data_IF_505382782787
#
_entry.id   IF_505382782787
#
_cell.length_a   1.000
_cell.length_b   1.000
_cell.length_c   1.000
_cell.angle_alpha   90.00
_cell.angle_beta   90.00
_cell.angle_gamma   90.00
#
_symmetry.space_group_name_H-M   'P 1'
#
loop_
_entity.id
_entity.type
_entity.pdbx_description
1 polymer ?
#
# COMPACT_ATOMS: atom_id res chain seq x y z
N UNK A 1 31.37 32.39 29.22
CA UNK A 1 31.55 30.57 28.32
C UNK A 1 30.98 29.15 28.83
N UNK A 2 30.28 29.41 30.27
CA UNK A 2 29.85 27.58 30.60
C UNK A 2 28.16 27.99 30.54
N UNK A 3 27.49 29.40 30.76
CA UNK A 3 26.23 29.51 29.97
C UNK A 3 25.66 29.68 28.23
N UNK A 4 26.79 29.60 27.75
CA UNK A 4 26.52 29.00 26.32
C UNK A 4 27.05 27.72 26.34
N UNK A 5 27.92 26.65 26.49
CA UNK A 5 27.91 25.43 26.74
C UNK A 5 26.98 25.09 27.19
N UNK A 6 26.28 25.39 28.34
CA UNK A 6 24.96 24.72 28.88
C UNK A 6 23.59 24.75 28.47
N UNK A 7 23.78 25.55 27.39
CA UNK A 7 22.38 25.85 26.60
C UNK A 7 21.40 26.44 27.67
N UNK A 8 21.32 27.99 27.93
CA UNK A 8 20.08 28.92 28.36
C UNK A 8 19.09 28.20 29.14
N UNK A 9 19.03 27.68 30.17
CA UNK A 9 17.82 26.99 30.51
C UNK A 9 17.63 28.03 31.88
N UNK A 10 16.62 28.84 31.87
CA UNK A 10 16.03 29.43 33.02
C UNK A 10 16.96 31.06 33.44
N UNK A 11 17.43 31.68 32.68
CA UNK A 11 17.72 33.05 32.48
C UNK A 11 17.91 34.20 31.61
N UNK A 12 17.46 35.35 31.90
CA UNK A 12 18.29 36.54 31.44
C UNK A 12 18.85 36.57 30.11
N UNK A 13 18.25 36.73 28.82
CA UNK A 13 19.79 36.54 27.60
C UNK A 13 20.28 37.38 27.93
N UNK A 14 21.66 36.98 27.98
CA UNK A 14 22.88 37.60 27.85
C UNK A 14 23.93 37.72 26.04
N UNK A 15 23.91 39.23 25.80
CA UNK A 15 23.90 39.64 24.74
C UNK A 15 25.54 39.04 24.69
N UNK A 16 26.46 38.90 23.23
CA UNK A 16 27.67 39.08 23.00
C UNK A 16 28.62 39.95 23.57
N UNK A 17 27.93 40.87 23.14
CA UNK A 17 28.78 42.56 23.85
C UNK A 17 28.73 42.41 25.32
N UNK A 18 27.85 42.10 26.16
CA UNK A 18 28.01 41.78 27.65
C UNK A 18 29.32 40.90 27.94
N UNK A 19 29.39 39.68 27.09
CA UNK A 19 29.86 38.52 27.56
C UNK A 19 31.67 39.01 27.04
N UNK A 20 31.23 40.08 25.94
CA UNK A 20 32.90 40.62 26.14
C UNK A 20 33.24 41.75 26.60
N UNK A 21 32.28 42.44 27.25
CA UNK A 21 32.56 43.25 28.84
C UNK A 21 32.86 42.84 29.67
N UNK A 22 32.03 41.54 30.31
CA UNK A 22 32.55 40.69 31.44
C UNK A 22 33.52 39.81 30.89
N UNK A 23 34.06 39.56 30.48
CA UNK A 23 35.69 39.12 29.72
C UNK A 23 36.32 39.81 30.38
N UNK A 24 36.45 41.29 29.80
CA UNK A 24 37.33 42.05 30.11
C UNK A 24 37.76 42.90 31.18
N UNK A 25 36.74 42.62 32.11
CA UNK A 25 36.38 42.98 33.44
C UNK A 25 37.07 41.97 34.08
N UNK A 26 36.95 40.72 33.59
CA UNK A 26 37.66 39.51 34.60
C UNK A 26 38.85 39.77 34.25
N UNK A 27 39.44 39.56 33.35
CA UNK A 27 40.61 39.54 32.95
C UNK A 27 41.51 40.57 33.00
N UNK A 28 41.25 41.70 33.92
CA UNK A 28 41.49 43.31 35.08
C UNK A 28 41.71 42.87 35.39
N UNK A 29 40.80 41.93 36.63
CA UNK A 29 40.79 41.59 37.73
C UNK A 29 41.94 40.47 38.26
N UNK A 30 41.73 39.36 36.80
CA UNK A 30 42.92 38.71 37.41
C UNK A 30 44.31 39.12 36.92
N UNK A 31 44.73 40.50 36.19
CA UNK A 31 46.24 40.80 36.28
C UNK A 31 46.16 40.38 35.04
N UNK A 32 45.30 39.45 34.19
CA UNK A 32 45.76 38.86 32.41
C UNK A 32 45.78 40.17 31.22
N UNK A 33 45.86 39.75 30.49
CA UNK A 33 45.69 40.44 29.15
C UNK A 33 44.48 41.00 28.68
N UNK A 34 43.98 42.05 28.64
CA UNK A 34 42.50 42.13 28.51
C UNK A 34 42.48 41.89 27.07
N UNK A 35 41.81 40.83 26.44
CA UNK A 35 40.80 40.23 25.13
C UNK A 35 40.22 41.59 24.25
N UNK A 36 40.43 41.80 23.27
CA UNK A 36 39.51 42.79 22.13
C UNK A 36 37.82 42.11 22.19
N UNK A 37 37.33 42.95 21.69
CA UNK A 37 35.94 42.60 21.57
C UNK A 37 35.81 41.60 20.54
N UNK A 38 37.16 41.69 19.15
CA UNK A 38 36.73 40.68 18.28
C UNK A 38 37.72 39.25 18.62
N UNK A 39 38.22 39.36 19.45
CA UNK A 39 38.90 38.31 19.88
C UNK A 39 37.86 36.98 20.90
N UNK A 40 37.08 37.93 21.75
CA UNK A 40 35.63 37.53 22.59
C UNK A 40 34.91 36.90 20.87
N UNK A 41 34.57 37.83 20.37
CA UNK A 41 33.52 37.55 19.27
C UNK A 41 34.20 36.20 18.16
N UNK A 42 34.81 36.25 17.91
CA UNK A 42 35.62 34.88 17.03
C UNK A 42 35.59 33.57 17.95
N UNK A 43 35.92 33.55 18.92
CA UNK A 43 35.70 32.37 20.33
C UNK A 43 34.55 32.20 20.00
N UNK A 44 33.56 33.27 20.87
CA UNK A 44 31.99 32.63 20.82
C UNK A 44 31.25 32.65 19.67
N UNK A 45 31.78 32.92 18.36
CA UNK A 45 31.57 32.56 16.79
C UNK A 45 31.86 31.01 16.99
N UNK A 46 32.97 30.39 16.98
CA UNK A 46 33.09 28.74 17.00
C UNK A 46 31.76 28.15 18.00
N UNK A 47 31.87 28.71 19.14
CA UNK A 47 31.02 27.98 20.21
C UNK A 47 29.60 28.02 19.74
N UNK A 48 28.91 28.85 19.00
CA UNK A 48 27.90 29.24 18.54
C UNK A 48 27.45 28.36 17.00
N UNK A 49 28.81 28.34 16.19
CA UNK A 49 28.62 27.30 15.09
C UNK A 49 28.68 26.31 15.46
N UNK A 50 29.51 25.18 16.23
CA UNK A 50 29.29 24.12 16.95
C UNK A 50 27.60 24.03 17.62
N UNK A 51 27.08 24.53 18.12
CA UNK A 51 25.96 24.79 18.78
C UNK A 51 24.77 24.66 18.01
N UNK A 52 24.85 25.90 16.73
CA UNK A 52 24.01 25.93 15.56
C UNK A 52 24.37 24.26 14.52
N UNK A 53 25.34 23.86 14.52
CA UNK A 53 25.62 22.51 14.38
C UNK A 53 24.98 21.51 14.79
N UNK A 54 25.03 21.70 16.26
CA UNK A 54 24.37 20.36 17.43
C UNK A 54 22.82 20.64 16.97
N UNK A 55 22.15 21.86 16.73
CA UNK A 55 20.96 22.49 16.69
C UNK A 55 20.38 22.06 15.46
N UNK A 56 21.40 22.03 14.33
CA UNK A 56 21.03 21.43 12.81
C UNK A 56 21.00 19.83 12.17
N UNK A 57 21.72 19.01 13.35
CA UNK A 57 21.38 18.14 14.22
C UNK A 57 20.21 17.56 14.72
N UNK A 58 19.35 18.40 14.73
CA UNK A 58 18.15 18.83 15.45
C UNK A 58 16.81 18.12 14.82
N UNK A 59 16.91 19.63 13.63
CA UNK A 59 16.03 19.45 12.34
C UNK A 59 16.77 19.09 11.10
N UNK A 60 16.87 17.34 10.78
CA UNK A 60 17.07 17.51 9.64
C UNK A 60 15.51 17.75 8.88
N UNK A 61 15.61 18.84 8.36
CA UNK A 61 14.72 19.31 7.71
C UNK A 61 14.98 20.38 6.79
N UNK A 62 15.39 20.73 5.47
CA UNK A 62 15.55 21.94 5.03
C UNK A 62 16.59 22.82 5.13
N UNK A 63 17.56 22.84 5.25
CA UNK A 63 18.86 23.40 4.99
C UNK A 63 18.74 24.54 3.83
N UNK A 64 18.19 25.64 4.16
CA UNK A 64 18.02 26.88 3.38
C UNK A 64 16.62 26.13 2.63
N UNK A 65 17.10 26.50 1.38
CA UNK A 65 16.49 25.77 -0.14
C UNK A 65 16.24 24.57 -0.66
N UNK A 66 17.49 23.67 0.20
CA UNK A 66 17.69 22.59 -0.22
C UNK A 66 17.17 21.11 0.70
N UNK A 67 16.37 20.10 0.33
CA UNK A 67 16.18 19.07 0.95
C UNK A 67 17.77 18.11 1.25
N UNK A 68 18.17 17.79 2.00
CA UNK A 68 19.02 16.93 2.91
C UNK A 68 18.79 15.99 3.56
N UNK A 69 18.97 14.61 3.24
CA UNK A 69 18.43 13.21 3.48
C UNK A 69 19.36 12.75 4.09
N UNK A 70 19.80 12.56 5.69
CA UNK A 70 20.57 11.68 6.22
C UNK A 70 20.45 9.85 6.37
N UNK A 71 21.43 9.40 5.60
CA UNK A 71 21.18 8.07 6.06
C UNK A 71 22.08 7.60 7.26
N UNK A 72 21.82 6.02 7.97
CA UNK A 72 21.97 5.50 8.88
C UNK A 72 23.96 5.42 8.94
N UNK A 73 23.74 5.51 7.06
CA UNK A 73 25.19 4.85 7.24
C UNK A 73 26.47 6.52 7.02
N UNK A 74 25.73 7.34 7.25
CA UNK A 74 26.52 8.90 7.17
C UNK A 74 26.26 9.66 5.92
N UNK A 75 26.01 9.02 4.89
CA UNK A 75 25.91 9.64 3.84
C UNK A 75 24.56 10.78 3.55
N UNK A 76 24.66 11.50 2.39
CA UNK A 76 23.77 12.91 2.74
C UNK A 76 23.48 12.87 1.34
N UNK A 77 21.76 12.43 1.03
CA UNK A 77 21.09 11.94 -0.22
C UNK A 77 20.69 13.82 -0.46
N UNK A 78 21.12 14.22 -1.49
CA UNK A 78 20.32 15.66 -1.72
C UNK A 78 19.32 15.19 -2.92
N UNK A 79 17.79 14.81 -2.65
CA UNK A 79 17.31 14.93 -4.20
C UNK A 79 17.04 16.26 -5.25
N UNK A 80 18.00 16.00 -6.38
CA UNK A 80 18.23 16.88 -7.26
C UNK A 80 17.60 16.45 -8.32
N UNK A 81 16.97 15.58 -8.70
CA UNK A 81 16.00 15.72 -9.99
C UNK A 81 15.05 14.03 -9.95
N UNK A 82 14.21 14.21 -11.00
CA UNK A 82 13.18 13.09 -10.68
C UNK A 82 13.82 11.40 -10.83
N UNK A 83 13.67 10.50 -10.05
CA UNK A 83 13.72 9.42 -9.95
C UNK A 83 15.20 9.41 -9.52
N UNK A 84 15.83 10.40 -8.61
CA UNK A 84 17.10 10.55 -7.76
C UNK A 84 16.76 9.36 -6.50
N UNK A 85 15.97 9.86 -5.87
CA UNK A 85 15.74 9.24 -4.59
C UNK A 85 14.40 8.82 -4.72
N UNK A 86 13.65 7.73 -4.68
CA UNK A 86 12.26 7.46 -3.99
C UNK A 86 12.26 6.83 -2.45
N UNK A 87 11.07 7.28 -1.70
CA UNK A 87 10.75 6.69 -0.61
C UNK A 87 9.45 5.60 -0.51
N UNK A 88 9.33 4.62 0.17
CA UNK A 88 8.72 3.33 0.42
C UNK A 88 8.06 3.42 1.81
N UNK A 89 6.64 3.48 1.70
CA UNK A 89 6.15 3.53 3.00
C UNK A 89 4.43 2.83 3.45
N UNK A 90 4.06 2.33 4.31
CA UNK A 90 2.64 1.68 4.51
C UNK A 90 2.33 2.47 5.36
N UNK A 91 0.60 2.27 5.20
CA UNK A 91 -0.53 2.57 6.04
C UNK A 91 -1.78 2.15 5.83
N UNK A 92 -1.90 1.16 7.10
CA UNK A 92 -3.55 0.62 6.74
C UNK A 92 -4.22 2.38 6.99
N UNK A 93 -5.34 1.80 5.60
CA UNK A 93 -6.00 2.97 5.12
C UNK A 93 -7.34 2.97 6.39
N UNK A 94 -7.53 4.00 6.54
CA UNK A 94 -8.46 4.12 7.46
C UNK A 94 -10.23 4.47 7.36
N UNK A 95 -10.17 3.05 6.55
CA UNK A 95 -11.44 2.97 5.75
C UNK A 95 -11.85 1.26 5.74
N UNK A 96 -13.13 1.32 5.81
CA UNK A 96 -13.75 -0.13 6.23
C UNK A 96 -14.21 -0.46 4.83
N UNK A 97 -13.49 -1.88 4.05
CA UNK A 97 -14.09 -2.38 2.88
C UNK A 97 -14.82 -3.65 3.58
N UNK A 98 -15.86 -3.72 2.27
CA UNK A 98 -16.83 -5.28 1.67
C UNK A 98 -16.15 -6.18 0.94
N UNK A 99 -16.49 -7.60 1.36
CA UNK A 99 -15.75 -8.81 0.53
C UNK A 99 -16.94 -8.32 -0.73
N UNK A 100 -16.58 -9.23 -1.83
CA UNK A 100 -17.63 -9.57 -3.01
C UNK A 100 -19.08 -10.01 -2.15
N UNK A 101 -19.15 -10.06 -1.18
CA UNK A 101 -20.75 -10.25 -0.59
C UNK A 101 -21.70 -9.02 -0.19
N UNK A 102 -20.84 -8.25 0.41
CA UNK A 102 -21.28 -6.99 0.70
C UNK A 102 -20.72 -7.08 2.46
N UNK A 103 -20.44 -8.02 2.84
CA UNK A 103 -20.18 -8.05 4.27
C UNK A 103 -19.14 -7.60 4.48
N UNK A 104 -18.81 -7.03 5.58
CA UNK A 104 -17.44 -5.75 5.90
C UNK A 104 -16.45 -6.66 6.09
N UNK A 105 -15.47 -6.83 5.94
CA UNK A 105 -14.49 -7.28 5.82
C UNK A 105 -13.05 -6.79 6.96
N UNK A 106 -12.42 -6.30 6.32
CA UNK A 106 -11.44 -5.36 6.82
C UNK A 106 -10.60 -3.54 6.66
N UNK A 107 -9.46 -3.52 6.91
CA UNK A 107 -9.15 -2.32 6.62
C UNK A 107 -7.96 -2.62 5.24
N UNK A 108 -7.64 -2.40 4.49
CA UNK A 108 -6.52 -2.55 3.55
C UNK A 108 -5.37 -1.89 4.12
N UNK A 109 -4.44 -2.30 3.81
CA UNK A 109 -2.80 -1.84 3.58
C UNK A 109 -2.73 -0.93 2.30
N UNK A 110 -2.46 0.37 2.19
CA UNK A 110 -1.84 1.01 1.09
C UNK A 110 -0.10 1.65 1.36
N UNK A 111 0.29 0.71 0.36
CA UNK A 111 2.03 1.06 0.14
C UNK A 111 2.32 2.02 -0.73
N UNK A 112 3.06 3.31 -0.76
CA UNK A 112 3.13 4.04 -1.55
C UNK A 112 4.71 4.27 -2.01
N UNK A 113 4.68 4.68 -2.96
CA UNK A 113 6.42 4.85 -3.68
C UNK A 113 6.47 6.54 -3.70
N UNK A 114 7.26 6.99 -3.31
CA UNK A 114 7.32 8.14 -3.87
C UNK A 114 8.50 9.12 -4.18
N UNK A 115 8.60 9.95 -5.40
CA UNK A 115 9.55 10.61 -5.71
C UNK A 115 9.92 11.63 -4.79
N UNK A 116 11.26 11.87 -4.34
CA UNK A 116 11.69 12.95 -3.04
C UNK A 116 11.67 14.19 -3.68
N UNK A 117 12.12 14.29 -4.87
CA UNK A 117 12.42 15.49 -5.53
C UNK A 117 10.99 16.23 -5.95
N UNK A 118 10.30 15.75 -6.48
CA UNK A 118 8.89 16.13 -6.96
C UNK A 118 7.50 15.67 -5.61
N UNK A 119 7.76 15.03 -5.09
CA UNK A 119 6.67 14.79 -4.31
C UNK A 119 5.80 13.90 -5.23
N UNK A 120 6.00 13.48 -6.03
CA UNK A 120 4.73 12.71 -6.76
C UNK A 120 4.77 11.48 -6.14
N UNK A 121 3.59 10.84 -5.94
CA UNK A 121 3.82 9.32 -5.94
C UNK A 121 3.25 9.03 -7.51
N UNK A 122 4.88 8.15 -7.36
CA UNK A 122 5.07 7.22 -8.78
C UNK A 122 4.34 5.67 -8.90
N UNK A 123 4.46 4.43 -7.84
CA UNK A 123 3.37 3.94 -7.51
C UNK A 123 3.24 3.35 -6.34
N UNK A 124 2.08 2.31 -6.53
CA UNK A 124 1.34 2.27 -4.89
C UNK A 124 1.21 -0.07 -4.90
N UNK A 125 1.05 -0.03 -3.81
CA UNK A 125 0.24 -1.41 -3.96
C UNK A 125 -0.76 -1.21 -2.48
N UNK A 126 -2.15 -1.68 -3.18
CA UNK A 126 -3.42 -1.58 -2.28
C UNK A 126 -3.80 -3.13 -1.76
N UNK A 127 -3.70 -3.93 -0.95
CA UNK A 127 -4.43 -5.08 -0.60
C UNK A 127 -4.62 -5.24 0.70
N UNK A 128 -4.83 -6.23 0.74
CA UNK A 128 -5.16 -6.85 2.72
C UNK A 128 -3.92 -7.53 2.92
N UNK A 129 -2.99 -7.68 2.70
CA UNK A 129 -1.21 -8.09 3.21
C UNK A 129 -0.69 -7.23 4.49
N UNK A 130 -0.15 -7.77 5.59
CA UNK A 130 0.54 -6.54 5.64
C UNK A 130 1.62 -6.40 4.91
N UNK A 131 2.52 -4.70 5.44
CA UNK A 131 3.45 -4.48 5.07
C UNK A 131 4.59 -6.00 5.35
N UNK A 132 5.03 -6.38 4.11
CA UNK A 132 6.20 -7.01 3.77
C UNK A 132 7.36 -6.99 2.62
N UNK A 133 8.08 -7.87 2.42
CA UNK A 133 9.11 -7.78 1.49
C UNK A 133 8.43 -7.68 -0.20
N UNK A 134 7.29 -8.64 0.01
CA UNK A 134 6.24 -9.28 -1.22
C UNK A 134 5.74 -7.64 -2.00
N UNK A 135 5.32 -7.47 -0.34
CA UNK A 135 4.41 -5.70 -0.93
C UNK A 135 5.10 -4.99 -1.34
N UNK A 136 6.13 -4.62 -0.50
CA UNK A 136 7.61 -3.76 -1.13
C UNK A 136 7.92 -3.81 -2.84
N UNK A 137 7.71 -5.07 -2.67
CA UNK A 137 8.52 -5.43 -4.12
C UNK A 137 7.29 -5.22 -5.78
N UNK A 138 6.09 -5.25 -4.81
CA UNK A 138 4.31 -5.14 -5.59
C UNK A 138 4.55 -3.52 -6.22
N UNK A 139 4.85 -2.92 -4.89
CA UNK A 139 4.88 -1.49 -5.08
C UNK A 139 5.94 -0.84 -6.04
N UNK A 140 7.09 -1.39 -5.88
CA UNK A 140 8.07 -1.09 -6.76
C UNK A 140 7.89 -1.68 -8.03
N UNK A 141 7.24 -2.52 -8.80
CA UNK A 141 7.01 -3.11 -10.03
C UNK A 141 5.88 -2.10 -10.27
N UNK A 142 5.00 -1.58 -9.73
CA UNK A 142 4.34 -0.65 -10.22
C UNK A 142 4.45 0.83 -10.51
N UNK A 143 5.35 0.97 -9.17
CA UNK A 143 5.94 2.22 -9.62
C UNK A 143 7.03 2.16 -10.78
N UNK A 144 7.58 1.08 -11.03
CA UNK A 144 9.03 0.98 -12.35
C UNK A 144 8.49 1.27 -13.34
N UNK A 145 7.42 0.52 -13.72
CA UNK A 145 6.59 0.25 -14.93
C UNK A 145 5.76 1.58 -15.60
N UNK A 146 5.75 1.59 -16.64
CA UNK A 146 4.26 2.90 -17.27
C UNK A 146 3.24 2.27 -16.91
N UNK A 147 2.30 3.03 -16.32
CA UNK A 147 0.81 2.52 -15.81
C UNK A 147 -0.35 2.56 -16.99
N UNK A 148 -1.30 1.45 -17.21
CA UNK A 148 -2.24 1.61 -18.50
C UNK A 148 -3.53 1.30 -17.68
N UNK A 149 -4.36 2.24 -17.24
CA UNK A 149 -5.58 2.09 -16.53
C UNK A 149 -6.84 1.91 -17.51
N UNK A 150 -7.27 1.00 -17.26
CA UNK A 150 -8.88 0.61 -17.83
C UNK A 150 -9.89 1.85 -18.38
N UNK A 151 -10.47 2.28 -19.13
CA UNK A 151 -11.55 3.77 -19.14
C UNK A 151 -12.44 3.64 -17.55
N UNK A 152 -12.77 2.71 -17.11
CA UNK A 152 -13.73 2.72 -16.02
C UNK A 152 -13.09 3.28 -14.40
N UNK A 153 -11.52 3.15 -14.58
CA UNK A 153 -11.18 4.45 -13.36
C UNK A 153 -11.35 5.94 -13.69
N UNK A 154 -12.20 5.99 -14.69
CA UNK A 154 -11.97 7.80 -14.87
C UNK A 154 -11.25 8.56 -14.46
N UNK A 155 -9.71 8.18 -15.19
CA UNK A 155 -9.14 9.19 -14.96
C UNK A 155 -9.04 10.03 -16.22
N UNK A 156 -8.86 11.90 -15.71
CA UNK A 156 -9.03 12.86 -16.62
C UNK A 156 -7.18 13.20 -16.98
N UNK A 157 -6.32 12.68 -16.26
CA UNK A 157 -4.83 12.92 -16.41
C UNK A 157 -4.27 11.52 -17.00
N UNK A 158 -2.79 11.50 -17.52
CA UNK A 158 -2.16 10.01 -17.55
C UNK A 158 -1.43 10.01 -16.42
N UNK A 159 -1.34 8.52 -15.71
CA UNK A 159 -0.39 8.49 -14.66
C UNK A 159 1.36 8.19 -15.12
N UNK A 160 1.83 9.56 -15.73
CA UNK A 160 2.72 9.59 -16.72
C UNK A 160 3.98 9.28 -15.80
N UNK A 161 4.11 8.75 -14.11
CA UNK A 161 5.59 8.68 -13.80
C UNK A 161 5.89 7.35 -13.53
N UNK A 162 6.89 6.95 -14.37
CA UNK A 162 7.49 5.67 -13.92
C UNK A 162 9.37 5.80 -14.27
N UNK A 163 10.12 5.11 -14.15
CA UNK A 163 11.28 4.99 -14.16
C UNK A 163 11.63 3.87 -12.88
N UNK A 164 13.33 4.31 -12.79
CA UNK A 164 14.05 3.83 -11.78
C UNK A 164 15.02 4.36 -10.92
N UNK A 165 14.93 4.63 -9.36
CA UNK A 165 15.19 5.53 -8.78
C UNK A 165 17.11 4.78 -8.75
N UNK A 166 17.64 6.04 -8.48
CA UNK A 166 19.17 5.20 -7.56
C UNK A 166 19.07 5.45 -6.45
N UNK A 167 18.64 5.69 -5.70
CA UNK A 167 18.51 5.42 -4.22
C UNK A 167 16.49 5.47 -3.88
N UNK A 168 16.86 4.32 -3.00
CA UNK A 168 15.60 3.53 -2.29
C UNK A 168 15.78 4.45 -0.75
N UNK A 169 15.16 5.21 -0.04
CA UNK A 169 15.60 5.85 1.24
C UNK A 169 14.06 5.54 2.20
N UNK A 170 14.17 4.45 3.15
CA UNK A 170 13.06 3.58 4.26
C UNK A 170 13.41 4.29 5.41
N UNK A 171 12.64 3.63 6.11
CA UNK A 171 12.91 3.19 7.67
C UNK A 171 13.69 2.18 7.52
N UNK A 172 13.81 1.80 8.77
CA UNK A 172 14.78 0.58 9.13
C UNK A 172 13.78 -0.87 9.38
N UNK A 173 12.33 -0.60 8.93
CA UNK A 173 11.54 -1.40 8.73
C UNK A 173 11.88 -2.93 8.64
N UNK A 174 11.28 -3.79 9.34
CA UNK A 174 11.92 -5.54 8.57
C UNK A 174 11.65 -5.83 7.65
N UNK A 175 10.47 -5.24 7.34
CA UNK A 175 10.01 -5.59 5.34
C UNK A 175 10.96 -5.31 4.59
N UNK A 176 12.05 -3.60 5.12
CA UNK A 176 13.08 -3.38 3.89
C UNK A 176 13.99 -3.79 4.23
N UNK A 177 14.61 -4.14 5.43
CA UNK A 177 15.91 -4.95 5.71
C UNK A 177 16.03 -6.21 5.35
N UNK A 178 14.90 -6.89 4.91
CA UNK A 178 14.69 -8.52 4.27
C UNK A 178 15.65 -8.46 3.01
N UNK A 179 16.35 -9.97 3.36
CA UNK A 179 17.30 -10.18 2.06
C UNK A 179 16.58 -9.88 0.17
N UNK A 180 15.59 -10.25 0.56
CA UNK A 180 14.53 -10.09 -0.61
C UNK A 180 14.70 -8.90 -1.34
N UNK A 181 14.47 -7.71 -0.50
CA UNK A 181 14.40 -6.57 -1.10
C UNK A 181 15.59 -5.86 -1.72
N UNK A 182 16.65 -6.32 -0.81
CA UNK A 182 18.21 -5.87 -0.74
C UNK A 182 18.32 -6.59 -2.16
N UNK A 183 17.77 -7.71 -2.50
CA UNK A 183 18.03 -8.63 -3.77
C UNK A 183 17.32 -7.82 -4.96
N UNK A 184 16.44 -7.70 -4.92
CA UNK A 184 15.92 -6.93 -5.96
C UNK A 184 16.27 -5.74 -6.03
N UNK A 185 17.11 -5.02 -5.32
CA UNK A 185 18.03 -3.70 -5.07
C UNK A 185 18.45 -4.04 -6.48
N UNK A 186 19.24 -4.85 -6.12
CA UNK A 186 20.88 -5.06 -6.54
C UNK A 186 20.87 -5.84 -8.07
N UNK A 187 19.91 -6.23 -8.67
CA UNK A 187 19.22 -6.81 -9.12
C UNK A 187 18.86 -5.27 -10.88
N UNK A 188 18.24 -4.66 -9.92
CA UNK A 188 18.21 -3.41 -10.71
C UNK A 188 18.98 -2.30 -10.37
N UNK A 189 19.87 -2.75 -10.17
CA UNK A 189 21.05 -1.47 -9.64
C UNK A 189 20.41 -0.31 -9.26
N UNK A 190 19.28 -0.95 -8.18
CA UNK A 190 19.10 0.22 -7.28
C UNK A 190 20.07 0.54 -5.61
N UNK A 191 20.37 1.58 -5.10
CA UNK A 191 21.11 1.36 -3.92
C UNK A 191 20.15 1.65 -2.81
N UNK A 192 19.99 0.78 -1.91
CA UNK A 192 18.93 0.89 -0.39
C UNK A 192 19.81 1.37 0.61
N UNK A 193 19.17 2.99 0.96
CA UNK A 193 19.59 3.11 2.17
C UNK A 193 18.53 3.59 3.14
N UNK A 194 19.19 3.41 4.35
CA UNK A 194 17.88 3.56 5.64
C UNK A 194 18.66 4.64 6.36
N UNK A 195 17.26 5.39 6.58
CA UNK A 195 17.13 6.34 7.58
C UNK A 195 17.62 6.54 8.95
N UNK A 196 18.41 7.52 9.44
CA UNK A 196 19.18 7.67 10.51
C UNK A 196 17.93 7.56 12.06
N UNK A 197 17.16 8.48 11.72
CA UNK A 197 16.16 8.74 12.20
C UNK A 197 14.20 8.59 12.16
N UNK A 198 13.89 7.87 12.57
CA UNK A 198 11.89 7.97 12.18
C UNK A 198 11.95 9.32 11.11
N UNK A 199 11.89 10.48 12.08
CA UNK A 199 12.23 11.77 11.96
C UNK A 199 12.40 12.30 10.40
N UNK A 200 13.23 11.53 9.70
CA UNK A 200 13.77 12.04 8.49
C UNK A 200 12.45 11.69 7.45
N UNK A 201 11.78 10.75 7.97
CA UNK A 201 10.48 10.38 6.78
C UNK A 201 8.89 11.37 6.87
N UNK A 202 9.45 12.69 7.23
CA UNK A 202 8.55 13.66 7.28
C UNK A 202 7.91 14.11 6.00
N UNK A 203 8.56 13.08 4.98
CA UNK A 203 8.25 13.92 3.58
C UNK A 203 7.01 12.78 2.91
N UNK A 204 6.81 11.41 3.61
CA UNK A 204 6.22 10.67 3.01
C UNK A 204 5.13 10.20 4.33
N UNK A 205 5.25 10.86 5.55
CA UNK A 205 4.26 10.96 6.64
C UNK A 205 3.26 11.73 6.03
N UNK A 206 3.23 12.56 5.62
CA UNK A 206 2.36 14.01 4.44
C UNK A 206 1.56 13.53 4.00
N UNK A 207 1.83 12.80 3.03
CA UNK A 207 0.88 12.33 1.66
C UNK A 207 -0.12 11.12 2.23
N UNK A 208 0.47 10.29 3.58
CA UNK A 208 -0.86 9.76 3.59
C UNK A 208 -2.22 10.67 4.42
N UNK A 209 -1.78 11.17 5.41
CA UNK A 209 -2.49 12.48 6.12
C UNK A 209 -3.47 13.03 5.03
N UNK A 210 -3.11 13.30 3.89
CA UNK A 210 -3.35 14.37 2.35
C UNK A 210 -4.48 13.60 2.34
N UNK A 211 -3.96 12.07 1.25
CA UNK A 211 -5.14 11.09 0.96
C UNK A 211 -6.30 10.66 2.36
N UNK A 212 -6.08 10.73 3.63
CA UNK A 212 -6.82 10.02 4.58
C UNK A 212 -8.10 11.67 4.87
N UNK A 213 -7.24 13.37 4.70
CA UNK A 213 -8.16 13.91 4.74
C UNK A 213 -8.73 14.28 3.73
N UNK A 214 -8.18 14.20 2.35
CA UNK A 214 -9.01 14.90 1.28
C UNK A 214 -9.73 14.10 0.25
N UNK A 215 -9.36 12.29 0.77
CA UNK A 215 -10.13 11.30 -0.06
C UNK A 215 -10.89 10.36 1.10
N UNK A 216 -10.00 9.88 1.93
CA UNK A 216 -10.74 8.99 2.67
C UNK A 216 -12.19 9.29 3.63
N UNK A 217 -11.66 10.44 4.42
CA UNK A 217 -12.78 11.12 5.12
C UNK A 217 -14.05 11.78 4.00
N UNK A 218 -13.92 11.56 3.08
CA UNK A 218 -15.69 11.52 2.12
C UNK A 218 -16.21 10.51 1.34
N UNK A 219 -15.19 9.59 1.71
CA UNK A 219 -15.63 7.85 1.28
C UNK A 219 -16.43 7.29 2.58
N UNK A 220 -17.76 6.13 2.24
CA UNK A 220 -18.36 5.89 3.22
C UNK A 220 -17.46 4.42 3.51
N UNK A 221 -17.57 4.44 4.85
CA UNK A 221 -17.28 3.27 5.87
C UNK A 221 -15.38 4.04 6.26
N UNK A 222 -15.38 5.10 5.52
CA UNK A 222 -14.46 5.83 6.62
C UNK A 222 -14.61 5.52 8.55
N UNK A 223 -13.10 4.84 8.90
CA UNK A 223 -13.09 4.86 10.23
C UNK A 223 -12.63 5.99 11.15
N UNK A 224 -11.94 7.04 10.44
CA UNK A 224 -10.79 7.81 11.23
C UNK A 224 -9.79 7.53 11.94
N UNK A 225 -8.89 8.51 11.86
CA UNK A 225 -7.69 7.93 12.28
C UNK A 225 -7.39 7.94 13.94
N UNK A 226 -8.09 8.33 14.56
CA UNK A 226 -8.63 8.00 16.06
C UNK A 226 -8.95 6.44 16.41
N UNK A 227 -8.40 5.67 17.39
CA UNK A 227 -9.30 4.23 17.00
C UNK A 227 -9.80 4.76 18.70
N UNK A 228 -10.36 5.34 19.19
CA UNK A 228 -11.04 5.70 20.36
C UNK A 228 -12.24 7.24 19.81
N UNK A 229 -12.33 7.04 19.03
CA UNK A 229 -13.14 8.00 18.32
C UNK A 229 -13.99 7.29 17.03
N UNK A 230 -13.76 6.18 16.78
CA UNK A 230 -14.13 5.81 15.72
C UNK A 230 -15.47 5.57 15.65
N UNK A 231 -16.30 5.96 14.60
CA UNK A 231 -17.68 6.14 14.40
C UNK A 231 -18.41 4.95 14.09
N UNK A 232 -19.63 4.69 14.81
CA UNK A 232 -20.15 3.26 14.87
C UNK A 232 -21.25 3.17 13.46
N UNK A 233 -20.91 4.66 12.54
CA UNK A 233 -21.66 4.81 11.60
C UNK A 233 -20.59 3.89 10.60
N UNK A 234 -19.05 4.22 10.82
CA UNK A 234 -18.41 3.20 9.38
C UNK A 234 -18.68 2.06 9.34
N UNK A 235 -18.93 1.23 10.06
CA UNK A 235 -19.41 -0.17 9.82
C UNK A 235 -20.26 -0.42 8.77
N UNK A 236 -21.90 0.89 9.52
CA UNK A 236 -23.49 0.53 8.69
C UNK A 236 -22.86 1.24 7.24
N UNK A 237 -22.32 2.23 6.86
CA UNK A 237 -22.08 3.16 5.58
C UNK A 237 -20.97 2.17 5.02
N UNK A 238 -20.16 1.27 5.25
CA UNK A 238 -19.05 0.29 4.61
C UNK A 238 -19.90 -0.02 3.29
N UNK A 239 -19.86 -0.15 1.85
CA UNK A 239 -20.10 -0.43 0.89
C UNK A 239 -19.06 -0.88 -0.79
N UNK A 240 -17.72 -0.16 0.04
CA UNK A 240 -17.01 -0.06 -0.96
C UNK A 240 -16.05 -1.50 -1.36
N UNK A 241 -15.84 -1.94 -2.26
CA UNK A 241 -15.12 -3.19 -2.28
C UNK A 241 -13.71 -3.28 -2.49
N UNK A 242 -12.53 -4.07 -2.42
CA UNK A 242 -11.06 -3.36 -2.71
C UNK A 242 -11.02 -2.99 -4.05
N UNK A 243 -11.57 -3.43 -4.79
CA UNK A 243 -11.44 -3.06 -6.26
C UNK A 243 -12.29 -1.70 -6.61
N UNK A 244 -13.27 -1.25 -6.19
CA UNK A 244 -13.94 0.39 -6.29
C UNK A 244 -12.67 1.31 -5.22
N UNK A 245 -12.14 1.02 -4.32
CA UNK A 245 -11.64 1.62 -3.05
C UNK A 245 -9.95 1.89 -4.12
N UNK A 246 -9.50 0.77 -5.08
CA UNK A 246 -8.74 1.12 -5.46
C UNK A 246 -8.73 1.96 -6.80
N UNK A 247 -9.87 2.04 -7.21
CA UNK A 247 -10.24 2.74 -8.51
C UNK A 247 -10.07 4.69 -7.79
N UNK A 248 -10.94 4.82 -6.37
CA UNK A 248 -11.08 6.02 -5.76
C UNK A 248 -9.58 6.29 -5.38
N UNK A 249 -8.36 5.59 -4.99
CA UNK A 249 -6.90 5.89 -4.97
C UNK A 249 -6.36 6.18 -6.64
N UNK A 250 -6.28 5.49 -6.90
CA UNK A 250 -5.86 5.85 -8.11
C UNK A 250 -6.46 6.98 -9.31
N UNK A 251 -7.88 7.19 -9.06
CA UNK A 251 -8.45 8.09 -9.68
C UNK A 251 -7.74 9.61 -8.39
N UNK A 252 -7.85 9.52 -7.36
CA UNK A 252 -7.04 10.51 -6.77
C UNK A 252 -5.95 11.16 -6.85
N UNK A 253 -5.40 9.77 -6.57
CA UNK A 253 -3.95 10.44 -7.30
C UNK A 253 -3.26 10.63 -8.42
N UNK A 254 -3.79 10.83 -9.39
CA UNK A 254 -3.83 10.63 -10.54
C UNK A 254 -4.03 12.29 -11.43
N UNK A 255 -5.49 12.16 -10.86
CA UNK A 255 -6.05 13.46 -11.20
C UNK A 255 -6.28 14.44 -10.02
N UNK A 256 -5.73 14.87 -8.46
CA UNK A 256 -5.76 15.59 -7.73
C UNK A 256 -4.59 15.81 -7.38
N UNK A 257 -3.86 14.78 -6.46
CA UNK A 257 -2.49 14.28 -5.92
C UNK A 257 -1.09 14.69 -6.26
N UNK A 258 -1.39 14.54 -7.65
CA UNK A 258 -0.32 14.61 -8.58
C UNK A 258 -0.37 15.86 -9.15
N UNK A 259 -1.87 15.93 -9.52
CA UNK A 259 -1.79 17.70 -10.16
C UNK A 259 -1.94 18.80 -9.07
N UNK A 260 -1.94 18.54 -7.84
CA UNK A 260 -1.89 19.88 -6.98
C UNK A 260 -0.28 20.74 -7.08
N UNK A 261 -0.97 22.07 -6.95
CA UNK A 261 0.21 22.73 -7.46
C UNK A 261 1.27 22.94 -5.46
N UNK A 262 2.59 22.87 -5.63
CA UNK A 262 3.59 23.31 -4.62
C UNK A 262 3.55 24.87 -4.86
N UNK A 263 3.13 25.38 -3.79
CA UNK A 263 2.81 26.92 -3.15
C UNK A 263 4.89 27.35 -3.48
N UNK A 264 5.72 26.64 -3.44
CA UNK A 264 7.13 27.02 -3.65
C UNK A 264 7.43 27.30 -4.73
N UNK A 265 7.26 26.41 -5.72
CA UNK A 265 7.35 26.19 -6.79
C UNK A 265 6.45 26.72 -8.01
N UNK A 266 5.26 26.87 -7.91
CA UNK A 266 4.47 27.31 -9.12
C UNK A 266 3.99 26.16 -9.60
N UNK A 267 4.42 25.05 -9.66
CA UNK A 267 4.50 23.76 -10.23
C UNK A 267 3.77 22.74 -9.83
N UNK A 268 2.86 21.67 -10.65
CA UNK A 268 2.01 20.79 -10.13
C UNK A 268 3.20 19.75 -9.94
N UNK A 269 3.00 18.87 -9.00
CA UNK A 269 4.00 17.70 -8.35
C UNK A 269 4.33 16.98 -9.72
N UNK A 270 3.24 16.71 -10.59
CA UNK A 270 3.44 15.73 -11.93
C UNK A 270 4.23 16.67 -13.44
N UNK A 271 4.34 18.20 -13.03
CA UNK A 271 4.93 18.87 -13.90
C UNK A 271 6.54 19.45 -13.35
N UNK A 272 6.62 19.60 -11.96
CA UNK A 272 8.09 18.90 -11.51
C UNK A 272 8.74 17.92 -11.42
N UNK A 273 8.04 16.64 -11.76
CA UNK A 273 8.70 15.30 -12.00
C UNK A 273 8.86 15.14 -13.24
N UNK A 274 8.18 15.72 -14.51
CA UNK A 274 8.59 15.57 -15.91
C UNK A 274 9.59 16.92 -16.19
N UNK A 275 9.77 18.00 -15.71
CA UNK A 275 10.48 19.16 -15.39
C UNK A 275 11.98 18.81 -14.98
N UNK A 276 12.12 17.13 -14.18
CA UNK A 276 13.03 17.27 -13.32
C UNK A 276 13.84 15.60 -14.08
N UNK A 277 13.07 14.88 -14.83
CA UNK A 277 13.78 13.99 -15.74
C UNK A 277 14.95 14.31 -17.12
N UNK A 278 16.16 14.11 -15.83
CA UNK A 278 17.19 14.11 -16.95
C UNK A 278 17.33 13.13 -17.97
N UNK A 279 17.08 12.30 -18.07
CA UNK A 279 17.08 11.00 -18.93
C UNK A 279 16.15 10.40 -19.17
N UNK A 280 15.67 9.84 -20.12
CA UNK A 280 14.34 8.84 -20.01
C UNK A 280 14.82 7.83 -19.41
N UNK A 281 14.08 7.34 -18.56
CA UNK A 281 13.79 5.99 -17.94
C UNK A 281 14.19 4.71 -18.85
N UNK A 282 15.42 4.04 -18.52
CA UNK A 282 16.12 2.96 -19.04
C UNK A 282 15.19 1.51 -18.16
N UNK A 283 14.23 0.73 -18.68
CA UNK A 283 13.34 0.20 -18.12
C UNK A 283 13.76 -1.64 -18.23
N UNK A 284 13.50 -2.26 -17.40
CA UNK A 284 13.84 -3.71 -17.44
C UNK A 284 12.25 -3.94 -18.29
N UNK A 285 12.29 -5.06 -18.88
CA UNK A 285 10.71 -5.84 -19.44
C UNK A 285 10.46 -6.56 -18.01
N UNK A 286 8.77 -6.01 -18.23
CA UNK A 286 7.61 -6.30 -17.27
C UNK A 286 8.40 -8.19 -16.69
N UNK A 287 9.03 -9.17 -17.85
CA UNK A 287 9.69 -9.73 -17.10
C UNK A 287 10.23 -10.35 -16.35
N UNK A 288 11.40 -9.44 -16.92
CA UNK A 288 12.72 -9.35 -16.04
C UNK A 288 12.78 -8.91 -14.86
N UNK A 289 11.59 -7.61 -14.74
CA UNK A 289 11.11 -7.77 -13.45
C UNK A 289 10.41 -8.36 -12.61
N UNK A 290 9.48 -9.18 -12.96
CA UNK A 290 8.89 -10.09 -12.67
C UNK A 290 9.54 -11.27 -11.79
N UNK A 291 10.66 -11.74 -12.68
CA UNK A 291 11.23 -12.50 -12.22
C UNK A 291 12.63 -12.40 -10.69
N UNK A 292 12.89 -10.73 -11.04
CA UNK A 292 13.02 -9.76 -10.08
C UNK A 292 12.61 -10.06 -8.57
N UNK A 293 11.49 -10.00 -8.93
CA UNK A 293 10.37 -9.96 -7.23
C UNK A 293 10.00 -11.61 -6.58
N UNK A 294 10.64 -12.42 -7.17
CA UNK A 294 10.68 -13.74 -7.54
C UNK A 294 11.53 -13.71 -5.87
N UNK A 295 10.76 -14.65 -4.89
CA UNK A 295 11.02 -14.98 -3.85
C UNK A 295 12.13 -16.25 -4.02
N UNK A 296 13.32 -16.33 -3.35
CA UNK A 296 14.49 -16.79 -3.66
C UNK A 296 14.68 -18.32 -2.45
N UNK A 297 15.14 -18.93 -2.76
CA UNK A 297 14.99 -20.94 -1.60
C UNK A 297 15.66 -21.72 -2.45
N UNK A 298 16.57 -22.48 -1.54
CA UNK A 298 17.47 -23.38 -2.33
C UNK A 298 17.00 -24.91 -1.80
N UNK A 299 16.51 -25.87 -2.71
CA UNK A 299 16.26 -26.94 -2.74
C UNK A 299 17.28 -27.97 -3.63
N UNK A 300 17.34 -29.08 -3.09
CA UNK A 300 17.87 -30.86 -3.61
C UNK A 300 16.63 -30.95 -4.85
N UNK A 301 17.58 -31.40 -5.45
CA UNK A 301 16.75 -32.34 -6.63
C UNK A 301 16.83 -33.69 -6.27
N UNK A 302 15.38 -34.48 -5.98
CA UNK A 302 15.80 -35.77 -5.86
C UNK A 302 15.71 -36.77 -6.54
N UNK A 303 16.19 -37.98 -6.43
CA UNK A 303 16.75 -38.63 -7.46
C UNK A 303 15.29 -38.93 -8.26
N UNK A 304 15.22 -38.75 -9.73
CA UNK A 304 14.14 -39.20 -10.49
C UNK A 304 13.72 -37.70 -10.85
N UNK A 305 14.03 -36.58 -10.43
CA UNK A 305 14.15 -35.51 -10.73
C UNK A 305 12.53 -34.23 -10.43
N UNK A 306 12.25 -34.84 -8.76
CA UNK A 306 11.60 -34.01 -8.65
C UNK A 306 11.72 -33.08 -7.56
N UNK A 307 11.53 -32.65 -7.02
CA UNK A 307 11.78 -31.11 -6.11
C UNK A 307 10.77 -30.99 -5.13
N UNK A 308 10.60 -31.04 -4.12
CA UNK A 308 9.74 -30.43 -2.95
C UNK A 308 10.03 -29.32 -2.20
N UNK A 309 9.05 -28.87 -1.89
CA UNK A 309 9.01 -27.46 -1.38
C UNK A 309 7.61 -26.66 -1.35
N UNK A 310 7.66 -26.56 0.08
CA UNK A 310 6.09 -26.05 0.43
C UNK A 310 4.72 -27.14 0.91
N UNK A 311 5.47 -28.29 0.96
CA UNK A 311 4.63 -29.84 1.24
C UNK A 311 4.03 -29.97 -0.34
N UNK A 312 4.37 -29.26 -1.69
CA UNK A 312 3.98 -29.25 -3.25
C UNK A 312 5.72 -30.50 -3.72
N UNK A 313 4.90 -31.19 -4.51
CA UNK A 313 6.27 -32.00 -5.60
C UNK A 313 5.73 -31.42 -6.50
N UNK A 314 7.51 -31.05 -7.25
CA UNK A 314 6.94 -30.38 -8.34
C UNK A 314 8.07 -31.26 -9.67
N UNK A 315 7.68 -30.87 -10.64
CA UNK A 315 8.35 -31.94 -11.77
C UNK A 315 8.88 -30.83 -12.91
N UNK A 316 9.86 -31.19 -13.57
CA UNK A 316 10.37 -30.22 -14.65
C UNK A 316 10.90 -30.85 -15.47
N UNK A 317 11.01 -30.43 -16.84
CA UNK A 317 11.32 -31.34 -18.13
C UNK A 317 13.12 -32.30 -18.39
N UNK A 318 13.76 -31.37 -17.50
CA UNK A 318 15.20 -31.22 -17.53
C UNK A 318 16.15 -31.41 -16.21
N UNK A 319 15.06 -32.11 -14.81
CA UNK A 319 14.98 -31.96 -13.63
C UNK A 319 16.18 -33.49 -13.36
N UNK A 320 15.69 -34.64 -14.16
CA UNK A 320 16.20 -35.59 -13.92
C UNK A 320 17.57 -35.78 -13.73
N UNK A 321 18.41 -35.39 -14.64
CA UNK A 321 19.97 -35.09 -14.75
C UNK A 321 20.21 -34.39 -13.70
N UNK A 322 20.01 -33.97 -12.59
CA UNK A 322 20.26 -33.03 -11.76
C UNK A 322 20.45 -33.62 -10.05
N UNK A 323 19.61 -35.04 -10.04
CA UNK A 323 19.34 -35.95 -9.07
C UNK A 323 20.74 -35.59 -8.12
N UNK A 324 20.67 -35.21 -6.54
CA UNK A 324 21.70 -35.08 -5.77
C UNK A 324 21.86 -33.25 -5.77
N UNK A 325 21.98 -32.72 -6.97
CA UNK A 325 22.28 -31.55 -6.99
C UNK A 325 21.34 -30.45 -6.19
N UNK A 326 22.08 -29.48 -5.79
CA UNK A 326 21.39 -28.05 -4.79
C UNK A 326 21.05 -27.33 -5.82
N UNK A 327 19.93 -26.59 -6.45
CA UNK A 327 19.26 -25.80 -7.01
C UNK A 327 18.32 -24.23 -6.46
N UNK A 328 18.54 -23.47 -7.37
CA UNK A 328 18.14 -22.43 -6.69
C UNK A 328 16.87 -22.08 -7.19
N UNK A 329 15.65 -22.17 -6.41
CA UNK A 329 14.22 -21.90 -6.90
C UNK A 329 14.13 -20.71 -6.93
N UNK A 330 13.46 -19.68 -7.60
CA UNK A 330 13.00 -18.98 -7.62
C UNK A 330 11.40 -18.88 -7.78
N UNK A 331 10.39 -18.55 -7.09
CA UNK A 331 8.89 -18.75 -7.14
C UNK A 331 8.14 -17.24 -6.95
N UNK A 332 7.00 -16.97 -7.61
CA UNK A 332 5.91 -15.90 -7.09
C UNK A 332 5.62 -16.20 -5.49
N UNK A 333 5.09 -15.61 -4.38
CA UNK A 333 4.55 -15.66 -3.80
C UNK A 333 2.88 -16.03 -3.95
N UNK A 334 2.43 -15.04 -4.56
CA UNK A 334 1.22 -15.15 -5.47
C UNK A 334 0.67 -16.53 -6.05
N UNK A 335 1.64 -16.81 -6.58
CA UNK A 335 1.45 -18.11 -7.48
C UNK A 335 2.53 -18.88 -6.95
N UNK A 336 2.52 -19.98 -6.50
CA UNK A 336 3.32 -20.97 -5.99
C UNK A 336 3.72 -22.15 -6.91
N UNK A 337 2.23 -22.51 -8.20
CA UNK A 337 2.17 -23.85 -8.72
C UNK A 337 3.23 -23.83 -9.50
N UNK A 338 3.60 -22.73 -9.98
CA UNK A 338 4.99 -22.57 -11.36
C UNK A 338 6.16 -22.26 -10.18
N UNK A 339 7.28 -22.93 -10.24
CA UNK A 339 8.81 -22.30 -9.39
C UNK A 339 9.86 -22.57 -10.78
N UNK A 340 10.63 -21.54 -11.08
CA UNK A 340 11.52 -21.15 -11.98
C UNK A 340 13.44 -21.82 -11.42
N UNK A 341 14.04 -22.71 -11.84
CA UNK A 341 14.94 -23.63 -11.43
C UNK A 341 16.15 -23.13 -12.06
N UNK A 342 17.19 -23.06 -11.11
CA UNK A 342 18.43 -22.25 -11.66
C UNK A 342 19.10 -23.28 -10.86
N UNK A 343 20.56 -23.47 -11.79
CA UNK A 343 22.20 -23.98 -11.06
C UNK A 343 23.13 -22.80 -11.21
N UNK A 344 23.94 -23.08 -9.39
CA UNK A 344 24.54 -22.30 -9.51
C UNK A 344 25.92 -22.70 -10.29
N UNK A 345 26.76 -21.89 -11.14
CA UNK A 345 27.87 -22.37 -11.85
C UNK A 345 28.66 -21.69 -11.98
N UNK A 346 29.95 -21.49 -11.59
CA UNK A 346 31.56 -20.14 -11.38
C UNK A 346 30.75 -18.88 -10.83
N UNK A 347 29.66 -19.04 -9.77
CA UNK A 347 29.03 -17.72 -9.70
C UNK A 347 27.94 -17.07 -10.64
N UNK A 348 27.23 -17.31 -11.33
CA UNK A 348 26.60 -17.25 -11.95
C UNK A 348 24.68 -18.03 -11.92
N UNK A 349 23.63 -17.85 -12.33
CA UNK A 349 22.63 -18.09 -12.16
C UNK A 349 22.33 -18.76 -13.51
N UNK A 350 22.45 -20.22 -13.76
CA UNK A 350 22.42 -20.59 -15.14
C UNK A 350 20.49 -21.12 -15.03
N UNK A 351 19.97 -20.59 -15.70
CA UNK A 351 18.35 -21.04 -15.97
C UNK A 351 18.34 -22.70 -16.37
N UNK A 352 17.57 -23.57 -15.43
CA UNK A 352 17.58 -25.00 -15.94
C UNK A 352 15.95 -25.17 -16.89
N UNK A 353 15.04 -24.75 -16.09
CA UNK A 353 13.60 -25.37 -16.40
C UNK A 353 12.63 -24.30 -15.47
N UNK A 354 11.39 -24.70 -16.06
CA UNK A 354 10.49 -23.96 -15.55
C UNK A 354 9.49 -25.33 -14.87
N UNK A 355 9.46 -25.71 -13.75
CA UNK A 355 8.82 -26.55 -13.01
C UNK A 355 7.18 -26.71 -12.23
N UNK A 356 6.64 -27.51 -12.46
CA UNK A 356 5.19 -27.12 -12.20
C UNK A 356 4.43 -28.17 -10.43
N UNK A 357 3.90 -28.08 -9.85
CA UNK A 357 3.45 -28.29 -9.20
C UNK A 357 2.79 -29.47 -9.65
N UNK A 358 3.17 -30.51 -9.46
CA UNK A 358 2.07 -32.30 -10.27
C UNK A 358 0.83 -31.81 -9.54
N UNK A 359 0.06 -32.25 -10.09
CA UNK A 359 -1.88 -32.53 -10.24
C UNK A 359 -2.27 -31.06 -9.76
N UNK A 360 -1.47 -29.85 -9.86
CA UNK A 360 -1.93 -28.59 -9.82
C UNK A 360 -1.32 -27.62 -10.96
N UNK A 361 -1.32 -28.43 -12.20
CA UNK A 361 -0.99 -27.29 -13.21
C UNK A 361 -1.64 -26.38 -13.92
N UNK A 362 -2.87 -26.64 -13.94
CA UNK A 362 -4.41 -25.93 -14.19
C UNK A 362 -4.67 -24.66 -13.02
N UNK A 363 -4.15 -24.64 -11.77
CA UNK A 363 -4.55 -24.06 -10.87
C UNK A 363 -3.39 -22.81 -10.56
N UNK A 364 -4.37 -21.82 -9.80
CA UNK A 364 -3.31 -20.71 -9.36
C UNK A 364 -3.23 -21.09 -7.75
N UNK A 365 -2.02 -21.03 -7.01
CA UNK A 365 -2.10 -21.21 -5.26
C UNK A 365 -1.22 -20.50 -4.65
N UNK A 366 -1.90 -19.48 -4.19
CA UNK A 366 -0.72 -18.20 -3.13
C UNK A 366 0.12 -19.33 -2.25
N UNK A 367 1.57 -18.99 -2.07
CA UNK A 367 2.24 -19.59 -0.96
C UNK A 367 1.61 -20.07 0.80
N UNK A 368 0.64 -18.66 0.40
CA UNK A 368 0.46 -18.93 2.41
C UNK A 368 -1.24 -19.37 1.82
N UNK A 369 -2.22 -19.68 1.09
CA UNK A 369 -3.38 -20.39 0.48
C UNK A 369 -2.57 -21.89 1.18
N UNK A 370 -1.46 -22.09 0.40
CA UNK A 370 -0.92 -23.55 0.23
C UNK A 370 -0.65 -23.99 1.58
N UNK A 371 0.01 -23.13 2.43
CA UNK A 371 0.42 -23.78 4.16
C UNK A 371 -0.81 -23.62 4.84
N UNK A 372 -2.01 -22.86 4.52
CA UNK A 372 -2.93 -22.85 5.41
C UNK A 372 -4.30 -24.44 4.83
N UNK A 373 -3.86 -24.63 4.01
CA UNK A 373 -4.44 -25.78 3.36
C UNK A 373 -3.94 -27.14 3.76
N UNK A 374 -2.67 -26.67 4.26
CA UNK A 374 -1.60 -28.41 4.51
C UNK A 374 -1.89 -28.45 6.20
N UNK A 375 -1.78 -26.55 6.75
CA UNK A 375 -2.77 -26.81 7.94
C UNK A 375 -3.93 -27.40 8.28
N UNK A 376 -4.83 -26.86 7.53
CA UNK A 376 -6.20 -27.56 7.41
C UNK A 376 -6.01 -29.34 7.27
N UNK A 377 -5.66 -29.91 6.36
CA UNK A 377 -4.88 -31.38 6.26
C UNK A 377 -4.62 -31.74 7.51
N UNK A 378 -3.20 -31.44 7.84
CA UNK A 378 -2.72 -31.93 9.79
C UNK A 378 -3.44 -31.93 10.27
N UNK A 379 -4.53 -31.29 10.47
CA UNK A 379 -5.77 -31.21 11.98
C UNK A 379 -6.73 -32.34 11.50
N UNK A 380 -6.98 -32.05 10.13
CA UNK A 380 -7.78 -33.52 10.01
C UNK A 380 -7.17 -34.72 9.60
N UNK A 381 -5.82 -34.76 10.41
CA UNK A 381 -4.99 -35.84 10.19
C UNK A 381 -5.13 -36.78 9.17
N UNK A 382 -5.19 -36.18 7.93
CA UNK A 382 -4.95 -36.69 6.38
C UNK A 382 -3.68 -36.92 6.01
N UNK A 383 -2.76 -37.31 4.97
CA UNK A 383 -1.94 -37.59 4.09
C UNK A 383 -1.62 -36.19 3.66
N UNK A 384 -0.60 -35.65 3.49
CA UNK A 384 -0.40 -34.32 2.72
C UNK A 384 0.19 -34.57 0.98
N UNK A 385 -0.29 -34.77 0.36
CA UNK A 385 0.25 -34.69 -0.93
C UNK A 385 -0.24 -33.77 -1.70
N UNK A 386 -0.17 -33.47 -3.10
CA UNK A 386 -0.77 -32.90 -4.29
C UNK A 386 -2.00 -32.92 -4.42
N UNK A 387 -2.35 -34.20 -4.70
CA UNK A 387 -3.63 -33.96 -4.51
C UNK A 387 -4.59 -33.88 -3.56
N UNK A 388 -4.11 -34.31 -2.47
CA UNK A 388 -4.71 -33.88 -1.20
C UNK A 388 -5.29 -32.38 -1.19
N UNK A 389 -4.33 -31.14 -1.70
CA UNK A 389 -4.25 -29.88 -1.45
C UNK A 389 -5.37 -29.44 -2.74
N UNK A 390 -5.10 -29.82 -4.04
CA UNK A 390 -5.76 -29.60 -5.26
C UNK A 390 -7.61 -30.42 -4.38
N UNK A 391 -7.60 -31.10 -3.84
CA UNK A 391 -9.13 -31.12 -3.68
C UNK A 391 -9.54 -29.81 -3.12
N UNK A 392 -8.90 -29.52 -1.77
CA UNK A 392 -9.26 -28.35 -0.72
C UNK A 392 -9.13 -27.40 -1.87
N UNK A 393 -8.29 -27.22 -2.55
CA UNK A 393 -8.57 -25.88 -3.49
C UNK A 393 -9.76 -25.84 -4.38
N UNK A 394 -10.34 -26.98 -5.04
CA UNK A 394 -11.51 -27.17 -5.51
C UNK A 394 -12.77 -27.10 -5.05
N UNK A 395 -12.80 -27.92 -3.99
CA UNK A 395 -13.78 -27.68 -2.76
C UNK A 395 -14.28 -25.91 -2.04
N UNK A 396 -13.03 -25.49 -2.33
CA UNK A 396 -13.00 -23.73 -1.81
C UNK A 396 -13.85 -23.12 -3.37
N UNK A 397 -13.10 -23.38 -4.37
CA UNK A 397 -13.73 -22.90 -5.53
C UNK A 397 -15.05 -22.99 -5.79
N UNK A 398 -15.86 -24.54 -5.08
CA UNK A 398 -17.30 -24.93 -5.91
C UNK A 398 -18.09 -24.15 -4.41
N UNK A 399 -17.34 -23.42 -3.55
CA UNK A 399 -18.09 -22.88 -2.32
C UNK A 399 -18.43 -21.57 -2.64
N UNK A 400 -17.25 -20.66 -3.45
CA UNK A 400 -17.46 -19.53 -3.96
C UNK A 400 -18.46 -19.28 -4.61
N UNK A 401 -17.94 -20.20 -5.73
CA UNK A 401 -18.69 -20.08 -6.93
C UNK A 401 -20.47 -20.12 -6.21
N UNK A 402 -20.96 -21.26 -5.79
CA UNK A 402 -21.78 -21.43 -4.98
C UNK A 402 -22.44 -20.00 -4.11
N UNK A 403 -21.69 -19.45 -3.65
CA UNK A 403 -22.21 -18.00 -2.71
C UNK A 403 -21.65 -16.77 -3.28
N UNK A 404 -21.80 -16.98 -4.62
CA UNK A 404 -21.66 -15.77 -5.88
C UNK A 404 -23.06 -16.43 -6.52
N UNK A 405 -23.63 -17.05 -6.67
CA UNK A 405 -24.92 -18.11 -7.03
C UNK A 405 -26.08 -17.09 -6.37
N UNK A 406 -26.14 -17.87 -5.56
CA UNK A 406 -26.98 -17.99 -3.82
C UNK A 406 -27.39 -15.61 -3.67
N UNK A 407 -25.96 -14.94 -4.17
CA UNK A 407 -26.30 -13.66 -3.95
C UNK A 407 -27.07 -13.24 -5.18
N UNK A 408 -26.28 -13.57 -6.24
CA UNK A 408 -27.06 -13.84 -8.00
C UNK A 408 -28.74 -13.63 -7.52
N UNK A 409 -29.01 -14.65 -6.87
CA UNK A 409 -30.31 -14.97 -6.75
C UNK A 409 -31.04 -14.19 -5.85
N UNK A 410 -30.42 -14.21 -4.52
CA UNK A 410 -30.87 -12.96 -3.52
C UNK A 410 -30.90 -12.03 -3.85
N UNK A 411 -30.04 -11.12 -5.05
CA UNK A 411 -29.98 -9.47 -5.45
C UNK A 411 -31.79 -9.58 -6.79
N UNK A 412 -31.29 -10.76 -7.54
CA UNK A 412 -32.81 -11.03 -8.28
C UNK A 412 -34.07 -10.84 -8.04
N UNK A 413 -33.95 -12.14 -6.55
CA UNK A 413 -35.39 -11.73 -5.70
C UNK A 413 -35.60 -10.71 -5.13
N UNK A 414 -34.72 -9.87 -4.62
CA UNK A 414 -34.85 -8.30 -3.90
C UNK A 414 -35.37 -7.22 -5.26
N UNK A 415 -34.99 -7.53 -6.50
CA UNK A 415 -34.90 -7.11 -7.82
C UNK A 415 -36.63 -6.86 -7.98
N UNK A 416 -37.20 -8.47 -7.84
CA UNK A 416 -38.37 -8.99 -8.08
C UNK A 416 -39.28 -8.00 -7.29
N UNK A 417 -38.78 -8.23 -5.71
CA UNK A 417 -39.67 -7.78 -4.60
C UNK A 417 -39.70 -6.17 -4.64
N UNK A 418 -38.30 -5.80 -5.25
CA UNK A 418 -38.87 -4.35 -5.75
C UNK A 418 -39.59 -3.76 -6.45
N UNK A 419 -40.01 -4.66 -8.11
CA UNK A 419 -40.79 -4.64 -8.81
C UNK A 419 -42.24 -4.70 -8.61
N UNK A 420 -42.27 -5.79 -7.80
CA UNK A 420 -43.80 -5.95 -6.72
C UNK A 420 -44.17 -5.00 -5.94
N UNK A 421 -43.26 -4.27 -5.25
CA UNK A 421 -43.22 -3.09 -4.61
C UNK A 421 -43.63 -1.30 -4.75
N UNK A 422 -43.46 -1.35 -6.28
CA UNK A 422 -43.12 -0.11 -6.59
C UNK A 422 -45.04 0.13 -7.40
N UNK A 423 -45.59 1.17 -6.80
CA UNK A 423 -46.50 1.57 -6.99
C UNK A 423 -47.29 2.14 -8.30
N UNK A 424 -48.13 1.21 -8.96
CA UNK A 424 -48.41 1.90 -10.27
C UNK A 424 -48.61 2.98 -10.45
N UNK A 425 -48.56 3.62 -11.45
CA UNK A 425 -49.13 4.95 -12.02
C UNK A 425 -50.07 5.62 -12.35
N UNK A 426 -51.60 5.77 -11.49
CA UNK A 426 -52.19 6.02 -11.96
C UNK A 426 -52.32 6.98 -12.85
N UNK A 427 -52.78 6.92 -14.15
CA UNK A 427 -52.90 7.99 -14.83
C UNK A 427 -53.82 9.02 -14.71
N UNK A 428 -53.51 10.38 -14.45
CA UNK A 428 -54.93 11.48 -14.09
C UNK A 428 -56.04 11.35 -15.42
N UNK A 429 -56.45 11.51 -14.85
CA UNK A 429 -58.19 11.72 -15.46
C UNK A 429 -58.49 13.23 -16.24
N UNK A 430 -58.35 13.14 -17.58
CA UNK A 430 -58.70 14.13 -18.10
C UNK A 430 -60.02 14.63 -18.63
N UNK A 431 -60.86 15.72 -18.52
CA UNK A 431 -62.10 15.66 -18.84
C UNK A 431 -61.87 16.12 -19.88
N UNK A 432 -63.12 15.84 -20.99
CA UNK A 432 -64.40 16.33 -21.39
C UNK A 432 -64.79 15.54 -22.28
N UNK A 433 -66.01 15.83 -22.42
CA UNK A 433 -67.35 16.42 -23.25
C UNK A 433 -67.91 14.66 -24.48
N UNK A 434 -68.80 14.25 -23.90
CA UNK A 434 -70.21 14.49 -25.04
C UNK A 434 -70.19 12.75 -25.14
N UNK A 435 -71.66 12.38 -25.26
CA UNK A 435 -72.34 11.23 -26.21
C UNK A 435 -72.96 10.16 -25.13
N UNK A 436 -73.86 10.17 -24.75
CA UNK A 436 -75.17 8.93 -24.76
C UNK A 436 -75.06 7.46 -24.94
N UNK A 437 -75.73 6.44 -24.01
CA UNK A 437 -76.40 5.42 -24.16
C UNK A 437 -76.07 4.50 -25.06
N UNK A 438 -75.63 3.34 -23.60
CA UNK A 438 -76.68 1.89 -23.59
C UNK A 438 -75.94 1.35 -22.97
N UNK A 439 -76.38 0.91 -21.85
CA UNK A 439 -76.40 -0.96 -21.37
C UNK A 439 -76.78 -1.74 -22.35
N UNK A 440 -76.79 -3.12 -21.68
CA UNK A 440 -76.86 -3.87 -20.33
C UNK A 440 -75.85 -4.67 -20.15
N UNK A 441 -75.57 -4.99 -19.26
CA UNK A 441 -74.96 -6.82 -18.77
C UNK A 441 -74.17 -7.16 -18.52
N UNK A 442 -73.43 -7.74 -17.49
CA UNK A 442 -72.91 -8.78 -16.59
C UNK A 442 -73.16 -8.89 -15.10
N UNK A 443 -73.88 -9.20 -14.33
CA UNK A 443 -73.23 -9.70 -13.04
C UNK A 443 -72.67 -10.49 -12.86
N UNK A 444 -71.44 -11.02 -12.20
CA UNK A 444 -71.44 -11.79 -11.22
C UNK A 444 -70.61 -11.00 -9.78
N UNK A 445 -70.72 -11.90 -8.61
CA UNK A 445 -70.83 -11.53 -7.18
C UNK A 445 -68.98 -11.21 -7.23
N UNK A 446 -68.49 -10.02 -6.44
CA UNK A 446 -67.47 -10.00 -5.70
C UNK A 446 -67.47 -10.88 -3.99
N UNK A 447 -67.33 -11.70 -3.79
CA UNK A 447 -66.40 -12.09 -2.16
C UNK A 447 -65.39 -11.06 -1.88
N UNK A 448 -65.80 -10.78 -0.88
CA UNK A 448 -64.54 -10.12 0.03
C UNK A 448 -64.36 -10.44 1.11
N UNK A 449 -62.88 -11.55 1.03
CA UNK A 449 -62.03 -12.12 1.93
C UNK A 449 -61.14 -11.03 2.42
N UNK A 450 -61.69 -10.59 3.58
CA UNK A 450 -60.37 -10.02 4.99
C UNK A 450 -59.10 -10.06 5.13
N UNK A 451 -58.40 -9.56 4.68
CA UNK A 451 -56.91 -9.15 5.00
C UNK A 451 -56.36 -9.29 6.70
N UNK A 452 -55.87 -10.80 6.82
CA UNK A 452 -55.75 -11.05 8.29
C UNK A 452 -54.50 -9.70 8.49
N UNK A 453 -53.99 -8.99 9.17
CA UNK A 453 -52.93 -8.10 9.61
C UNK A 453 -52.55 -9.03 10.94
N UNK A 454 -51.06 -9.38 10.86
CA UNK A 454 -50.93 -10.32 11.96
C UNK A 454 -49.83 -9.50 12.70
N UNK A 455 -49.94 -9.51 14.05
CA UNK A 455 -48.85 -8.46 15.08
C UNK A 455 -47.58 -9.48 15.62
N UNK A 456 -46.48 -8.47 14.92
CA UNK A 456 -45.47 -9.05 14.86
C UNK A 456 -45.14 -9.98 16.54
N UNK A 457 -45.40 -9.18 17.24
CA UNK A 457 -45.35 -9.52 18.51
C UNK A 457 -46.09 -10.90 19.56
N UNK A 458 -47.11 -10.93 18.59
CA UNK A 458 -47.86 -12.43 19.12
C UNK A 458 -46.56 -13.71 18.84
N UNK A 459 -46.34 -13.42 17.58
CA UNK A 459 -45.54 -14.69 16.76
C UNK A 459 -44.30 -14.91 17.96
N UNK A 460 -43.86 -14.13 18.88
CA UNK A 460 -42.28 -14.89 19.23
C UNK A 460 -42.46 -15.54 20.49
N UNK A 461 -43.75 -15.66 21.49
CA UNK A 461 -43.83 -15.99 22.30
C UNK A 461 -44.62 -17.55 21.83
N UNK A 462 -45.35 -17.66 20.30
CA UNK A 462 -45.91 -19.02 19.75
C UNK A 462 -44.80 -19.99 19.41
N UNK A 463 -43.15 -19.69 18.73
CA UNK A 463 -42.94 -19.99 18.03
C UNK A 463 -40.90 -20.17 18.51
N UNK A 464 -40.44 -19.60 19.91
CA UNK A 464 -39.50 -19.66 20.41
C UNK A 464 -38.01 -19.36 19.83
N UNK A 465 -37.64 -18.73 19.59
CA UNK A 465 -35.97 -18.54 18.29
C UNK A 465 -35.58 -17.09 19.10
#
# INVERSE_FOLDING_TARGET
>A
MPRYLEGNRGGTKVNRSQIAVKAQVKAKQEGLEVPSHMTVYRILQTIIDEQALKKNIRNPGWKGSKLSLRTKDGTILEPEYSNHVWQCDHTEADILLVDSSGKIFKRPWLTTVIDTYSRCIVGINLGFDAPSSMVVGLALRHAILPKDYPSDYQLHEQWGTYGKPEYIFTDSGTDFKSHHVQQIASQLGITWKFRSRPSEGGIVERPFGTINTQLLSTLPGYTGSNIKERPKEAEKSACLTLNDFHKLVVQYIVNNYNQSLDKRTGQTRYQRWEAGLTVIPSLPTERELDLCLMKQTRRTVYQGGYINFNNLSYKGEYLSGYGGEQVILRYDPSDITTIYVYKQDEGKEIFLCRAFAQDLESESLSFYEAREITRQIREKGKSITNNSILSEVQARELIVKEKKSRRQIQKEEQNLLKQQLSPQKVEPIGKDENSKENEPDLLVETENESVNVYDYEEMIDNYGW
#
